data_IF_211798830768
#
_entry.id   IF_211798830768
#
_cell.length_a   1.000
_cell.length_b   1.000
_cell.length_c   1.000
_cell.angle_alpha   90.00
_cell.angle_beta   90.00
_cell.angle_gamma   90.00
#
_symmetry.space_group_name_H-M   'P 1'
#
loop_
_entity.id
_entity.type
_entity.pdbx_description
1 polymer ?
#
# COMPACT_ATOMS: atom_id res chain seq x y z
N UNK A 1 -10.61 26.15 -10.89
CA UNK A 1 -11.53 25.67 -11.81
C UNK A 1 -11.90 24.33 -12.12
N UNK A 2 -13.21 24.00 -11.37
CA UNK A 2 -13.53 22.43 -10.98
C UNK A 2 -14.70 22.39 -11.12
N UNK A 3 -15.06 21.41 -11.26
CA UNK A 3 -17.14 20.74 -11.58
C UNK A 3 -17.13 19.95 -9.82
N UNK A 4 -18.10 20.28 -9.29
CA UNK A 4 -18.36 20.08 -8.02
C UNK A 4 -19.55 19.02 -8.26
N UNK A 5 -20.07 17.98 -7.84
CA UNK A 5 -20.92 16.71 -8.21
C UNK A 5 -21.34 16.66 -6.39
N UNK A 6 -23.10 17.21 -6.04
CA UNK A 6 -23.84 16.95 -5.08
C UNK A 6 -24.69 15.58 -5.25
N UNK A 7 -25.22 14.63 -4.63
CA UNK A 7 -25.91 14.09 -4.02
C UNK A 7 -26.74 13.85 -2.83
N UNK A 8 -28.26 13.63 -2.71
CA UNK A 8 -28.81 14.45 -1.38
C UNK A 8 -27.97 15.62 -0.73
N UNK A 9 -27.48 16.67 -1.14
CA UNK A 9 -26.95 17.82 -0.99
C UNK A 9 -25.59 17.28 -0.59
N UNK A 10 -25.01 16.17 -0.45
CA UNK A 10 -24.27 16.28 0.04
C UNK A 10 -22.71 16.10 -0.90
N UNK A 11 -21.73 17.50 -0.51
CA UNK A 11 -20.97 16.74 -1.93
C UNK A 11 -20.04 15.51 -2.40
N UNK A 12 -20.61 15.01 -3.80
CA UNK A 12 -19.91 13.89 -3.61
C UNK A 12 -18.29 13.55 -4.40
N UNK A 13 -18.30 14.68 -5.10
CA UNK A 13 -16.56 14.43 -5.76
C UNK A 13 -16.81 15.79 -6.22
N UNK A 14 -14.98 16.20 -6.86
CA UNK A 14 -14.35 17.25 -7.04
C UNK A 14 -13.86 16.91 -8.15
N UNK A 15 -13.91 17.30 -9.60
CA UNK A 15 -13.23 17.33 -10.84
C UNK A 15 -12.55 18.29 -11.22
N UNK A 16 -11.07 18.39 -11.87
CA UNK A 16 -10.78 19.64 -12.70
C UNK A 16 -11.70 20.03 -13.85
N UNK A 17 -12.11 20.90 -14.18
CA UNK A 17 -12.85 21.25 -15.41
C UNK A 17 -11.95 20.96 -16.79
N UNK A 18 -12.97 19.81 -17.85
CA UNK A 18 -11.81 19.63 -18.78
C UNK A 18 -12.51 20.63 -20.02
N UNK A 19 -12.20 20.69 -21.14
CA UNK A 19 -12.28 21.87 -22.30
C UNK A 19 -12.60 21.15 -23.69
N UNK A 20 -11.91 19.77 -23.33
CA UNK A 20 -11.68 18.80 -24.78
C UNK A 20 -12.67 18.20 -24.37
N UNK A 21 -13.32 18.01 -26.47
CA UNK A 21 -14.25 17.39 -27.12
C UNK A 21 -13.80 15.47 -26.17
N UNK A 22 -14.92 15.29 -25.75
CA UNK A 22 -14.82 13.69 -25.86
C UNK A 22 -13.82 13.24 -24.61
N UNK A 23 -13.30 14.60 -23.42
CA UNK A 23 -12.22 13.77 -22.48
C UNK A 23 -12.99 13.30 -21.40
N UNK A 24 -12.81 11.96 -20.65
CA UNK A 24 -12.88 11.46 -19.88
C UNK A 24 -12.24 11.83 -18.53
N UNK A 25 -12.73 12.70 -17.79
CA UNK A 25 -11.71 12.54 -16.54
C UNK A 25 -12.57 11.59 -15.52
N UNK A 26 -11.96 10.82 -14.64
CA UNK A 26 -12.25 10.32 -13.83
C UNK A 26 -11.53 10.20 -12.27
N UNK A 27 -11.88 9.71 -11.35
CA UNK A 27 -11.02 9.82 -9.92
C UNK A 27 -11.39 7.97 -9.26
N UNK A 28 -9.80 7.64 -9.50
CA UNK A 28 -9.60 6.09 -9.95
C UNK A 28 -10.37 5.58 -8.37
N UNK A 29 -10.05 6.77 -6.84
CA UNK A 29 -10.49 6.46 -5.68
C UNK A 29 -11.38 6.41 -5.51
N UNK A 30 -12.78 6.93 -6.01
CA UNK A 30 -14.22 6.63 -6.09
C UNK A 30 -14.43 5.69 -6.36
N UNK A 31 -13.52 4.63 -7.09
CA UNK A 31 -14.06 3.58 -7.60
C UNK A 31 -13.55 2.30 -7.28
N UNK A 32 -12.49 2.58 -6.00
CA UNK A 32 -11.77 1.17 -5.31
C UNK A 32 -12.40 0.40 -4.80
N UNK A 33 -13.81 0.85 -4.12
CA UNK A 33 -14.76 -0.06 -3.38
C UNK A 33 -15.25 -0.83 -4.39
N UNK A 34 -15.99 -0.39 -5.72
CA UNK A 34 -16.18 -1.29 -6.91
C UNK A 34 -15.29 -2.53 -7.34
N UNK A 35 -14.48 -1.75 -7.51
CA UNK A 35 -13.29 -3.30 -7.65
C UNK A 35 -13.28 -4.06 -6.79
N UNK A 36 -13.00 -3.62 -5.56
CA UNK A 36 -13.20 -4.85 -4.80
C UNK A 36 -14.33 -5.56 -4.67
N UNK A 37 -15.24 -5.87 -5.61
CA UNK A 37 -16.61 -6.47 -5.78
C UNK A 37 -16.28 -7.59 -6.96
N UNK A 38 -15.19 -6.90 -7.54
CA UNK A 38 -15.24 -7.76 -8.94
C UNK A 38 -13.96 -7.37 -9.46
N UNK A 39 -12.75 -8.45 -8.38
CA UNK A 39 -11.29 -8.20 -9.05
C UNK A 39 -11.06 -8.89 -10.23
N UNK A 40 -12.10 -9.79 -10.69
CA UNK A 40 -11.48 -9.87 -11.85
C UNK A 40 -10.84 -9.47 -12.85
N UNK A 41 -12.16 -8.22 -13.33
CA UNK A 41 -12.54 -7.44 -14.00
C UNK A 41 -12.00 -5.97 -14.48
N UNK A 42 -11.05 -6.08 -13.43
CA UNK A 42 -10.20 -4.04 -12.78
C UNK A 42 -9.36 -4.12 -14.31
N UNK A 43 -9.18 -4.89 -14.72
CA UNK A 43 -7.77 -5.11 -16.66
C UNK A 43 -8.89 -4.12 -17.66
N UNK A 44 -9.84 -4.06 -17.09
CA UNK A 44 -10.67 -4.08 -18.44
C UNK A 44 -11.83 -2.37 -18.10
N UNK A 45 -11.46 -2.27 -16.95
CA UNK A 45 -12.26 -1.05 -16.56
C UNK A 45 -11.19 0.49 -16.75
N UNK A 46 -12.09 1.24 -17.49
CA UNK A 46 -11.31 2.81 -17.76
C UNK A 46 -10.54 3.53 -16.98
N UNK A 47 -10.85 3.31 -15.59
CA UNK A 47 -10.38 4.44 -14.59
C UNK A 47 -9.37 3.42 -14.02
N UNK A 48 -9.01 2.36 -14.96
CA UNK A 48 -7.75 0.94 -13.41
C UNK A 48 -6.38 1.81 -14.94
N UNK A 49 -6.58 2.25 -15.71
CA UNK A 49 -5.40 3.34 -16.17
C UNK A 49 -5.14 4.46 -15.84
N UNK A 50 -5.96 4.99 -15.23
CA UNK A 50 -6.02 6.31 -13.92
C UNK A 50 -5.15 5.95 -12.13
N UNK A 51 -5.06 4.85 -12.31
CA UNK A 51 -4.33 4.40 -11.34
C UNK A 51 -3.24 4.90 -11.40
N UNK A 52 -1.93 4.61 -10.12
CA UNK A 52 -0.85 5.04 -10.05
C UNK A 52 -0.06 3.67 -10.72
N UNK A 53 1.04 3.58 -11.65
CA UNK A 53 1.80 2.94 -12.33
C UNK A 53 1.85 1.74 -11.86
N UNK A 54 2.97 1.93 -10.78
CA UNK A 54 3.29 1.03 -9.76
C UNK A 54 1.82 -0.09 -9.78
N UNK A 55 0.93 0.41 -9.21
CA UNK A 55 -0.22 -0.22 -8.83
C UNK A 55 -0.43 -0.66 -10.22
N UNK A 56 -0.79 -0.78 -11.39
CA UNK A 56 -1.34 -1.23 -12.29
C UNK A 56 -0.59 -2.37 -12.43
N UNK A 57 1.16 -2.29 -12.22
CA UNK A 57 1.60 -3.28 -12.83
C UNK A 57 1.75 -4.87 -11.72
N UNK A 58 1.45 -4.32 -10.14
CA UNK A 58 1.26 -4.68 -9.15
C UNK A 58 -0.12 -5.85 -9.23
N UNK A 59 -1.16 -5.05 -9.81
CA UNK A 59 -2.85 -5.60 -10.04
C UNK A 59 -2.40 -6.73 -11.23
N UNK A 60 -1.96 -6.32 -11.99
CA UNK A 60 -1.54 -6.93 -13.34
C UNK A 60 -0.91 -8.47 -12.76
N UNK A 61 -0.06 -8.46 -11.91
CA UNK A 61 0.84 -9.32 -11.78
C UNK A 61 0.41 -10.26 -10.58
N UNK A 62 -0.95 -10.41 -10.00
CA UNK A 62 -1.52 -10.36 -8.42
C UNK A 62 -2.84 -11.17 -9.22
N UNK A 63 -2.98 -12.06 -8.76
CA UNK A 63 -4.45 -13.21 -9.52
C UNK A 63 -5.26 -13.66 -8.38
N UNK A 64 -6.54 -13.64 -8.30
CA UNK A 64 -7.68 -14.72 -7.02
C UNK A 64 -7.72 -13.90 -5.85
N UNK A 65 -7.04 -14.05 -5.13
CA UNK A 65 -7.10 -13.68 -3.71
C UNK A 65 -6.07 -12.69 -2.82
N UNK A 66 -4.90 -12.77 -3.92
CA UNK A 66 -4.12 -11.71 -3.84
C UNK A 66 -4.49 -10.79 -4.12
N UNK A 67 -4.62 -10.41 -5.57
CA UNK A 67 -5.70 -9.21 -6.03
C UNK A 67 -6.72 -8.80 -5.22
N UNK A 68 -7.33 -9.38 -4.68
CA UNK A 68 -8.29 -8.99 -3.79
C UNK A 68 -8.01 -8.48 -2.29
N UNK A 69 -7.22 -8.83 -2.12
CA UNK A 69 -6.20 -8.60 -0.87
C UNK A 69 -5.59 -7.35 -1.11
N UNK A 70 -4.88 -7.18 -2.10
CA UNK A 70 -4.72 -5.79 -2.22
C UNK A 70 -5.49 -4.23 -2.61
N UNK A 71 -6.50 -4.71 -3.64
CA UNK A 71 -7.78 -4.07 -3.69
C UNK A 71 -8.59 -3.68 -2.23
N UNK A 72 -8.18 -4.42 -0.77
CA UNK A 72 -9.09 -4.09 -0.06
C UNK A 72 -8.09 -3.12 1.00
N UNK A 73 -6.68 -3.55 0.43
CA UNK A 73 -5.76 -2.80 1.02
C UNK A 73 -5.58 -1.01 0.96
N UNK A 74 -6.00 -1.09 -0.68
CA UNK A 74 -6.09 0.32 -1.53
C UNK A 74 -6.84 0.78 -1.09
N UNK A 75 -8.43 -0.32 -1.12
CA UNK A 75 -9.20 0.79 -0.13
C UNK A 75 -9.69 1.15 1.16
N UNK A 76 -8.87 0.66 1.71
CA UNK A 76 -8.34 1.48 2.77
C UNK A 76 -8.03 2.54 3.01
N UNK A 77 -6.16 2.46 2.57
CA UNK A 77 -5.72 3.49 2.35
C UNK A 77 -6.36 4.91 1.34
N UNK A 78 -7.30 4.65 1.00
CA UNK A 78 -8.27 5.73 -0.19
C UNK A 78 -8.85 6.03 0.95
N UNK A 79 -9.71 5.20 1.95
CA UNK A 79 -10.54 5.33 2.92
C UNK A 79 -10.42 6.65 4.15
N UNK A 80 -8.83 6.36 4.58
CA UNK A 80 -8.19 6.92 4.98
C UNK A 80 -7.56 8.40 4.83
N UNK A 81 -7.75 8.90 3.64
CA UNK A 81 -7.24 9.92 3.13
C UNK A 81 -5.64 9.88 2.57
N UNK A 82 -5.37 8.59 2.35
CA UNK A 82 -4.37 8.62 2.35
C UNK A 82 -3.44 8.13 0.89
N UNK A 83 -4.64 8.35 -0.16
CA UNK A 83 -4.54 7.95 -1.79
C UNK A 83 -2.90 8.42 -2.35
N UNK A 84 -2.29 9.31 -1.62
CA UNK A 84 -0.72 10.06 -2.13
C UNK A 84 0.10 8.62 -1.85
N UNK A 85 0.47 8.39 -0.68
CA UNK A 85 0.97 7.65 0.54
C UNK A 85 0.88 6.18 -0.75
N UNK A 86 -0.03 5.96 -1.48
CA UNK A 86 0.07 4.22 -1.94
C UNK A 86 1.30 4.04 -2.70
N UNK A 87 1.71 5.00 -3.49
CA UNK A 87 2.73 4.31 -4.89
C UNK A 87 3.95 4.35 -2.94
N UNK A 88 4.12 5.24 -2.56
CA UNK A 88 5.64 5.08 -1.93
C UNK A 88 5.31 3.44 -0.95
N UNK A 89 4.05 3.25 -0.46
CA UNK A 89 3.95 2.34 0.48
C UNK A 89 4.16 1.19 -0.70
N UNK A 90 3.86 0.70 -1.43
CA UNK A 90 4.62 -0.30 -3.01
C UNK A 90 5.89 -0.36 -2.58
N UNK A 91 6.52 0.83 -3.07
CA UNK A 91 7.72 1.06 -3.54
C UNK A 91 8.65 0.53 -2.06
N UNK A 92 8.19 0.64 -1.12
CA UNK A 92 8.76 0.21 0.18
C UNK A 92 8.49 -1.25 0.30
N UNK A 93 7.75 -1.70 -0.15
CA UNK A 93 6.86 -2.81 0.04
C UNK A 93 7.96 -4.09 -0.95
N UNK A 94 8.30 -3.40 -2.21
CA UNK A 94 9.26 -3.50 -3.30
C UNK A 94 10.73 -3.78 -2.43
N UNK A 95 11.40 -3.12 -2.02
CA UNK A 95 12.48 -2.54 -1.54
C UNK A 95 12.76 -3.82 -0.35
N UNK A 96 11.58 -3.91 0.21
CA UNK A 96 11.71 -4.87 0.95
C UNK A 96 11.78 -6.80 0.74
N UNK A 97 11.89 -6.95 -0.42
CA UNK A 97 11.57 -7.68 -1.26
C UNK A 97 10.19 -8.49 -0.98
N UNK A 98 9.00 -8.13 -0.36
CA UNK A 98 8.09 -9.11 -0.24
C UNK A 98 6.36 -7.63 -0.60
N UNK A 99 6.20 -8.38 -1.48
CA UNK A 99 4.90 -7.85 -1.90
C UNK A 99 3.33 -8.08 -1.67
N UNK A 100 3.64 -8.79 -0.51
CA UNK A 100 2.22 -9.71 0.22
C UNK A 100 1.80 -8.58 0.83
N UNK A 101 0.49 -8.80 1.02
CA UNK A 101 -0.75 -7.73 1.35
C UNK A 101 -0.84 -7.45 2.48
N UNK A 102 0.03 -8.25 4.00
CA UNK A 102 0.42 -7.83 5.31
C UNK A 102 1.49 -7.26 5.21
N UNK A 103 2.58 -7.34 4.37
CA UNK A 103 3.73 -6.99 4.44
C UNK A 103 3.56 -5.40 3.79
N UNK A 104 2.82 -5.21 2.81
CA UNK A 104 2.63 -3.86 1.93
C UNK A 104 1.58 -2.83 3.09
N UNK A 105 0.60 -3.62 3.57
CA UNK A 105 -0.22 -3.11 5.15
C UNK A 105 0.58 -2.47 6.07
N UNK A 106 1.85 -3.34 6.24
CA UNK A 106 2.33 -2.94 7.12
C UNK A 106 3.54 -1.21 6.69
N UNK A 107 4.01 -1.54 5.41
CA UNK A 107 4.98 -0.88 4.55
C UNK A 107 4.20 0.59 4.94
N UNK A 108 2.89 0.76 4.48
CA UNK A 108 1.86 1.65 4.59
C UNK A 108 1.95 2.20 6.05
N UNK A 109 1.57 1.38 7.17
CA UNK A 109 1.19 1.99 8.85
C UNK A 109 2.68 2.50 9.38
N UNK A 110 4.13 2.08 8.50
CA UNK A 110 5.23 2.74 8.96
C UNK A 110 5.06 4.21 8.23
N UNK A 111 4.54 4.45 6.97
CA UNK A 111 4.38 5.63 6.41
C UNK A 111 3.12 6.55 6.84
N UNK A 112 2.36 6.34 6.89
CA UNK A 112 0.90 6.91 6.84
C UNK A 112 0.93 7.23 8.77
N UNK A 113 1.24 6.33 9.61
CA UNK A 113 1.41 6.50 10.97
C UNK A 113 2.57 6.51 11.38
N UNK A 114 3.22 7.64 10.68
CA UNK A 114 5.00 8.07 11.57
C UNK A 114 4.62 7.48 12.94
N UNK A 115 5.26 6.54 13.38
CA UNK A 115 5.29 5.97 14.68
C UNK A 115 5.95 6.97 15.62
N UNK A 116 5.43 6.87 16.29
CA UNK A 116 6.18 7.74 17.59
C UNK A 116 7.15 6.62 18.15
N UNK A 117 8.45 6.29 17.59
CA UNK A 117 9.45 5.51 18.11
C UNK A 117 9.74 6.17 19.26
N UNK A 118 9.25 6.10 20.56
CA UNK A 118 9.57 6.57 21.73
C UNK A 118 11.53 6.52 21.77
N UNK A 119 12.36 7.32 21.88
CA UNK A 119 13.61 6.85 22.15
C UNK A 119 14.10 5.69 23.24
N UNK A 120 14.46 4.73 22.96
CA UNK A 120 14.74 3.63 23.83
C UNK A 120 14.91 4.07 25.18
N UNK A 121 14.11 3.39 26.41
CA UNK A 121 14.52 4.34 27.92
C UNK A 121 15.67 4.19 28.22
N UNK A 122 16.32 5.28 28.46
CA UNK A 122 17.78 5.70 29.32
C UNK A 122 17.55 4.95 30.36
N UNK A 123 17.64 4.03 30.97
CA UNK A 123 18.05 3.76 32.57
C UNK A 123 19.08 3.85 32.80
N UNK A 124 19.53 5.10 34.04
CA UNK A 124 21.03 5.26 34.44
C UNK A 124 21.20 3.59 35.42
N UNK A 125 21.67 3.25 34.96
CA UNK A 125 22.76 2.11 35.04
C UNK A 125 22.20 0.68 34.73
N UNK A 126 21.73 0.69 33.62
CA UNK A 126 21.63 -0.36 32.80
C UNK A 126 22.91 -1.49 32.66
N UNK A 127 22.82 -2.63 32.98
CA UNK A 127 23.84 -3.44 32.67
C UNK A 127 24.10 -3.75 31.69
N UNK A 128 25.99 -3.54 31.11
CA UNK A 128 26.00 -3.59 29.96
C UNK A 128 26.08 -5.02 29.41
N UNK A 129 25.20 -5.24 28.48
CA UNK A 129 24.44 -6.88 28.03
C UNK A 129 25.85 -7.26 27.17
N UNK A 130 26.66 -7.65 27.25
CA UNK A 130 27.98 -8.46 27.25
C UNK A 130 27.56 -9.90 26.23
N UNK A 131 26.28 -9.69 25.74
CA UNK A 131 26.06 -10.84 25.22
C UNK A 131 26.32 -11.14 23.37
N UNK A 132 27.52 -12.22 23.23
CA UNK A 132 27.76 -12.44 22.32
C UNK A 132 27.18 -13.46 21.82
N UNK A 133 25.85 -14.20 21.67
CA UNK A 133 25.61 -15.29 21.24
C UNK A 133 26.01 -16.16 20.38
N UNK A 134 26.85 -17.33 20.93
CA UNK A 134 27.32 -17.79 19.31
C UNK A 134 25.95 -18.77 18.98
N UNK A 135 25.65 -18.39 17.91
CA UNK A 135 25.22 -19.48 17.24
C UNK A 135 25.05 -20.64 16.34
N UNK A 136 26.61 -21.02 16.11
CA UNK A 136 26.93 -21.77 15.32
C UNK A 136 26.24 -23.39 15.34
N UNK A 137 25.93 -23.66 16.38
CA UNK A 137 25.59 -24.73 16.74
C UNK A 137 23.86 -25.31 16.07
N UNK A 138 23.00 -23.54 16.00
CA UNK A 138 21.85 -23.77 15.54
C UNK A 138 22.17 -23.42 13.57
N UNK A 139 23.06 -22.60 13.30
CA UNK A 139 23.52 -22.89 11.88
C UNK A 139 23.74 -24.16 11.49
N UNK A 140 24.33 -25.00 12.05
CA UNK A 140 24.85 -26.55 11.73
C UNK A 140 22.96 -26.98 11.39
N UNK A 141 22.18 -26.72 11.99
CA UNK A 141 20.88 -27.81 12.22
C UNK A 141 19.65 -27.10 11.46
N UNK A 142 20.08 -25.87 10.77
CA UNK A 142 19.15 -25.03 10.27
C UNK A 142 19.76 -24.67 8.73
N UNK A 143 20.80 -25.35 8.58
CA UNK A 143 21.48 -25.25 7.23
C UNK A 143 22.49 -23.46 6.53
N UNK A 144 22.31 -22.77 7.71
CA UNK A 144 22.73 -21.19 7.47
C UNK A 144 23.79 -21.16 7.35
N UNK A 145 24.78 -22.09 7.62
CA UNK A 145 26.13 -21.73 7.29
C UNK A 145 26.71 -22.12 6.11
N UNK A 146 26.07 -22.87 4.77
CA UNK A 146 26.20 -23.10 4.00
C UNK A 146 26.59 -22.52 2.31
N UNK A 147 26.42 -20.46 2.85
CA UNK A 147 26.60 -20.18 2.18
C UNK A 147 27.67 -18.87 2.16
N UNK A 148 29.13 -19.21 1.98
CA UNK A 148 29.85 -18.14 1.92
C UNK A 148 31.32 -18.18 0.69
#
# INVERSE_FOLDING_TARGET
DHVEFFHDHHPVGHYRRSYKTNDEVYDWTQYVSVLCKKPGAIEHTRFFHQMPQQWQTFLEQTSGRERKNALQLLSEIVSDGNAALCADALELAGENGRTDADSLRQCYYMIAKKEYRPDPLKLPGSPVLNYNPNLSAYDGLTGGGANV
#
